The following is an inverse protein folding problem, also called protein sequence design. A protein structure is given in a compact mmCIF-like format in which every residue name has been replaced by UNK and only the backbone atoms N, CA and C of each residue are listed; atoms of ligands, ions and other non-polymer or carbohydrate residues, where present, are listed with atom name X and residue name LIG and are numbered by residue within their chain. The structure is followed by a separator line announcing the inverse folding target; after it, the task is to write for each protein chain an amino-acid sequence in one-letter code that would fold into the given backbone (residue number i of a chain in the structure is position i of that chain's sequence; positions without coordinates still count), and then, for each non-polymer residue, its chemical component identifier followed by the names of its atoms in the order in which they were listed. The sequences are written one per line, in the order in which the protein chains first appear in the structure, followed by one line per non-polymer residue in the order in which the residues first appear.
data_IF_361643767901
#
_entry.id   IF_361643767901
#
_cell.length_a   1.000
_cell.length_b   1.000
_cell.length_c   1.000
_cell.angle_alpha   90.00
_cell.angle_beta   90.00
_cell.angle_gamma   90.00
#
_symmetry.space_group_name_H-M   'P 1'
#
loop_
_entity.id
_entity.type
_entity.pdbx_description
1 polymer ?
#
# COMPACT_ATOMS: atom_id res chain seq x y z
N UNK A 1 -8.68 29.75 -1.37
CA UNK A 1 -8.23 29.79 -2.55
C UNK A 1 -7.10 29.14 -3.25
N UNK A 2 -5.75 28.51 -2.23
CA UNK A 2 -4.75 28.24 -3.06
C UNK A 2 -4.42 26.64 -2.83
N UNK A 3 -4.06 26.54 -4.25
CA UNK A 3 -3.75 25.37 -5.06
C UNK A 3 -2.01 24.61 -4.88
N UNK A 4 -1.40 23.98 -3.93
CA UNK A 4 -0.44 23.04 -4.17
C UNK A 4 -0.39 21.61 -3.81
N UNK A 5 -0.82 20.75 -5.33
CA UNK A 5 -0.57 19.64 -5.44
C UNK A 5 1.05 19.27 -5.36
N UNK A 6 1.79 18.83 -4.95
CA UNK A 6 2.98 18.60 -5.10
C UNK A 6 2.70 17.07 -6.07
N UNK A 7 2.39 16.91 -7.27
CA UNK A 7 2.45 15.72 -8.14
C UNK A 7 3.68 15.38 -8.68
N UNK A 8 4.65 14.84 -7.71
CA UNK A 8 5.79 14.23 -8.68
C UNK A 8 5.66 13.00 -9.31
N UNK A 9 5.57 13.77 -10.43
CA UNK A 9 5.74 13.00 -11.70
C UNK A 9 7.30 12.20 -11.55
N UNK A 10 7.50 10.70 -11.71
CA UNK A 10 8.32 10.46 -12.15
C UNK A 10 9.02 10.75 -13.26
N UNK A 11 9.33 11.61 -13.60
CA UNK A 11 9.97 11.96 -15.19
C UNK A 11 11.25 11.01 -14.92
N UNK A 12 11.26 9.91 -15.70
CA UNK A 12 12.31 9.57 -16.79
C UNK A 12 13.67 10.44 -16.62
N UNK A 13 14.70 10.53 -15.66
CA UNK A 13 15.94 10.91 -15.92
C UNK A 13 16.91 10.54 -16.71
N UNK A 14 16.91 10.37 -17.99
CA UNK A 14 17.42 9.76 -19.21
C UNK A 14 17.05 11.40 -20.55
N UNK A 15 17.21 12.54 -19.63
CA UNK A 15 17.53 13.86 -20.69
C UNK A 15 17.43 14.97 -20.04
N UNK A 16 18.01 15.15 -18.91
CA UNK A 16 18.05 16.34 -17.94
C UNK A 16 19.72 16.95 -17.63
N UNK A 17 20.23 15.71 -17.77
CA UNK A 17 22.22 15.92 -17.64
C UNK A 17 23.02 15.60 -18.75
N UNK A 18 22.66 16.60 -19.84
CA UNK A 18 23.44 16.68 -20.62
C UNK A 18 25.37 16.53 -19.83
N UNK A 19 25.84 15.71 -19.29
CA UNK A 19 27.36 15.33 -18.99
C UNK A 19 27.90 16.10 -20.13
N UNK A 20 28.26 17.44 -20.21
CA UNK A 20 29.14 17.91 -21.27
C UNK A 20 30.35 17.09 -21.24
N UNK A 21 30.43 16.85 -22.25
CA UNK A 21 31.53 15.27 -22.61
C UNK A 21 32.98 15.82 -22.49
N UNK A 22 32.98 17.25 -22.39
CA UNK A 22 33.97 18.01 -22.89
C UNK A 22 35.09 18.25 -21.39
N UNK A 23 34.21 18.35 -20.56
CA UNK A 23 35.10 19.18 -19.48
C UNK A 23 35.26 18.38 -18.43
N UNK A 24 35.28 16.88 -18.03
CA UNK A 24 35.80 16.44 -16.61
C UNK A 24 36.55 15.26 -16.77
N UNK A 25 37.78 15.41 -16.30
CA UNK A 25 38.69 13.96 -16.56
C UNK A 25 37.92 12.91 -16.13
N UNK A 26 37.95 11.90 -16.66
CA UNK A 26 37.59 10.31 -16.11
C UNK A 26 37.66 9.90 -14.97
N UNK A 27 37.39 10.95 -13.88
CA UNK A 27 37.72 10.10 -12.73
C UNK A 27 36.60 9.48 -12.04
N UNK A 28 36.58 7.86 -12.72
CA UNK A 28 36.17 6.96 -11.85
C UNK A 28 36.01 6.78 -10.13
N UNK A 29 34.86 7.42 -10.12
CA UNK A 29 34.22 7.49 -9.15
C UNK A 29 34.07 6.02 -7.84
N UNK A 30 34.48 5.48 -7.52
CA UNK A 30 34.73 4.40 -7.20
C UNK A 30 33.15 3.88 -6.19
N UNK A 31 32.72 5.14 -6.20
CA UNK A 31 31.15 4.55 -5.57
C UNK A 31 30.36 4.50 -6.58
N UNK A 32 30.19 5.47 -8.23
CA UNK A 32 30.11 4.91 -9.00
C UNK A 32 30.01 4.02 -9.55
N UNK A 33 30.78 3.41 -9.76
CA UNK A 33 31.04 1.88 -10.27
C UNK A 33 30.94 0.75 -9.40
N UNK A 34 30.89 0.64 -8.23
CA UNK A 34 30.13 0.21 -6.86
C UNK A 34 28.61 0.12 -7.32
N UNK A 35 27.72 1.42 -7.23
CA UNK A 35 26.61 1.28 -7.64
C UNK A 35 26.03 1.26 -8.88
N UNK A 36 27.06 1.04 -9.99
CA UNK A 36 26.62 0.45 -11.48
C UNK A 36 26.61 -1.12 -11.43
N UNK A 37 28.04 -1.84 -11.13
CA UNK A 37 27.69 -3.25 -10.52
C UNK A 37 26.65 -3.45 -10.00
N UNK A 38 25.88 -3.15 -8.42
CA UNK A 38 24.99 -3.40 -8.24
C UNK A 38 23.98 -3.20 -8.83
N UNK A 39 23.80 -2.40 -9.60
CA UNK A 39 22.82 -1.86 -10.44
C UNK A 39 22.79 -3.40 -11.66
N UNK A 40 24.08 -3.52 -12.31
CA UNK A 40 24.18 -4.72 -13.43
C UNK A 40 23.97 -5.99 -12.83
N UNK A 41 23.98 -6.58 -11.48
CA UNK A 41 24.03 -7.44 -10.43
C UNK A 41 21.76 -7.77 -10.23
N UNK A 42 21.69 -6.25 -10.24
CA UNK A 42 20.05 -6.28 -9.18
C UNK A 42 19.01 -7.04 -10.95
N UNK A 43 19.54 -5.75 -12.13
CA UNK A 43 19.29 -6.08 -13.39
C UNK A 43 19.55 -7.51 -13.90
N UNK A 44 20.14 -8.51 -13.58
CA UNK A 44 20.89 -9.81 -14.01
C UNK A 44 19.23 -10.46 -13.12
N UNK A 45 19.00 -10.54 -11.90
CA UNK A 45 18.80 -11.18 -11.04
C UNK A 45 16.50 -10.87 -11.48
N UNK A 46 16.89 -9.43 -11.55
CA UNK A 46 15.11 -9.30 -12.27
C UNK A 46 14.92 -9.86 -13.68
N UNK A 47 15.76 -9.60 -14.74
CA UNK A 47 15.32 -9.95 -16.16
C UNK A 47 14.65 -11.70 -16.26
N UNK A 48 14.32 -12.49 -15.49
CA UNK A 48 13.43 -13.33 -15.61
C UNK A 48 12.35 -12.68 -15.24
N UNK A 49 12.27 -11.98 -14.10
CA UNK A 49 10.81 -10.91 -13.90
C UNK A 49 10.03 -9.92 -14.83
N UNK A 50 11.67 -9.05 -15.46
CA UNK A 50 10.85 -8.16 -16.62
C UNK A 50 10.13 -8.62 -17.31
N UNK A 51 9.71 -9.97 -17.68
CA UNK A 51 8.58 -10.10 -18.64
C UNK A 51 6.99 -10.06 -17.58
N UNK A 52 7.13 -10.19 -16.95
CA UNK A 52 6.36 -10.19 -15.81
C UNK A 52 5.72 -8.54 -15.57
N UNK A 53 6.83 -8.18 -15.13
CA UNK A 53 7.18 -6.44 -14.73
C UNK A 53 6.75 -5.85 -16.12
N UNK A 54 6.24 -6.05 -17.16
CA UNK A 54 5.74 -5.01 -18.01
C UNK A 54 4.85 -4.48 -17.44
N UNK A 55 4.77 -3.23 -17.26
CA UNK A 55 3.80 -1.79 -17.44
C UNK A 55 2.63 -1.88 -18.02
N UNK A 56 2.71 -3.02 -19.20
CA UNK A 56 1.65 -2.70 -20.56
C UNK A 56 0.30 -3.89 -19.76
N UNK A 57 0.89 -5.27 -18.60
CA UNK A 57 0.28 -5.72 -18.18
C UNK A 57 -0.65 -5.17 -17.70
N UNK A 58 -0.99 -3.70 -16.87
CA UNK A 58 -1.77 -3.28 -16.12
C UNK A 58 -2.52 -2.34 -17.06
N UNK A 59 -3.62 -1.88 -17.43
CA UNK A 59 -4.66 -1.24 -18.30
C UNK A 59 -3.90 -0.03 -18.12
N UNK A 60 -3.26 0.55 -18.78
CA UNK A 60 -3.42 2.28 -18.44
C UNK A 60 -5.00 2.70 -18.23
N UNK A 61 -5.41 4.11 -17.93
CA UNK A 61 -6.28 4.66 -17.88
C UNK A 61 -6.76 4.65 -19.21
N UNK A 62 -5.91 4.54 -19.93
CA UNK A 62 -6.20 4.60 -21.88
C UNK A 62 -7.48 3.55 -21.96
N UNK A 63 -7.10 2.47 -21.62
CA UNK A 63 -8.18 1.28 -22.05
C UNK A 63 -9.90 1.78 -21.36
N UNK A 64 -9.98 2.83 -20.31
CA UNK A 64 -11.06 3.04 -19.67
C UNK A 64 -12.03 3.85 -20.87
N UNK A 65 -10.88 5.02 -21.78
CA UNK A 65 -11.42 5.55 -22.64
C UNK A 65 -11.93 4.60 -23.99
N UNK A 66 -11.67 3.77 -23.83
CA UNK A 66 -12.57 2.79 -24.97
C UNK A 66 -13.22 2.23 -24.72
N UNK A 67 -13.66 1.74 -23.29
CA UNK A 67 -14.77 1.13 -22.95
C UNK A 67 -16.10 2.26 -22.95
N UNK A 68 -16.70 1.08 -23.69
CA UNK A 68 -18.10 2.02 -23.31
C UNK A 68 -18.95 1.50 -21.67
N UNK A 69 -19.74 2.87 -21.35
CA UNK A 69 -19.91 2.78 -20.01
C UNK A 69 -20.90 1.94 -19.70
N UNK A 70 -20.19 1.16 -18.70
CA UNK A 70 -21.54 -0.06 -18.04
C UNK A 70 -21.36 -1.23 -18.68
N UNK A 71 -21.07 -1.55 -19.95
CA UNK A 71 -20.77 -2.76 -20.74
C UNK A 71 -19.77 -3.71 -20.59
N UNK A 72 -18.60 -3.26 -19.89
CA UNK A 72 -17.41 -3.97 -20.14
C UNK A 72 -16.37 -3.09 -18.65
N UNK A 73 -16.57 -4.25 -18.09
CA UNK A 73 -15.99 -3.61 -16.88
C UNK A 73 -13.90 -4.45 -16.24
N UNK A 74 -12.93 -3.28 -15.81
CA UNK A 74 -12.07 -3.48 -15.45
C UNK A 74 -12.19 -4.12 -13.96
N UNK A 75 -12.10 -5.07 -13.61
CA UNK A 75 -11.82 -5.66 -12.27
C UNK A 75 -10.48 -6.02 -11.90
N UNK A 76 -10.18 -5.02 -10.60
CA UNK A 76 -9.14 -5.04 -9.76
C UNK A 76 -10.20 -6.23 -8.69
N UNK A 77 -9.00 -7.13 -8.40
CA UNK A 77 -9.12 -7.69 -6.86
C UNK A 77 -8.12 -7.81 -5.69
N UNK A 78 -8.16 -7.08 -4.77
CA UNK A 78 -7.40 -6.55 -3.87
C UNK A 78 -7.72 -7.89 -2.27
N UNK A 79 -6.07 -8.28 -2.35
CA UNK A 79 -6.19 -8.89 -0.90
C UNK A 79 -5.48 -7.58 -0.07
N UNK A 80 -6.54 -7.35 1.06
CA UNK A 80 -5.60 -6.63 1.86
C UNK A 80 -5.71 -7.11 3.51
N UNK A 81 -4.12 -6.98 3.64
CA UNK A 81 -3.30 -7.64 4.72
C UNK A 81 -3.32 -6.81 5.89
N UNK A 82 -3.71 -7.15 7.14
CA UNK A 82 -3.78 -6.22 8.43
C UNK A 82 -2.62 -7.40 9.21
N UNK A 83 -1.60 -6.57 9.51
CA UNK A 83 -0.16 -6.61 10.28
C UNK A 83 0.14 -5.80 11.10
N UNK A 84 0.48 -6.62 12.66
CA UNK A 84 1.11 -5.53 14.05
C UNK A 84 2.40 -6.09 13.64
N UNK A 85 3.13 -5.17 14.13
CA UNK A 85 4.64 -5.44 15.03
C UNK A 85 4.69 -6.45 15.92
N UNK A 86 5.75 -6.71 16.67
CA UNK A 86 5.91 -7.52 17.84
C UNK A 86 5.84 -6.30 19.22
N UNK A 87 4.78 -6.66 19.72
CA UNK A 87 4.21 -5.55 20.92
C UNK A 87 5.77 -4.82 21.42
N UNK A 88 6.02 -3.91 21.78
CA UNK A 88 6.45 -2.63 22.37
C UNK A 88 6.42 -2.92 24.21
N UNK A 89 7.07 -3.06 24.63
CA UNK A 89 7.25 -3.08 26.36
C UNK A 89 8.96 -3.04 26.46
N UNK A 90 9.32 -1.69 27.06
CA UNK A 90 8.17 -0.35 27.19
C UNK A 90 7.95 0.03 25.51
N UNK A 91 6.69 0.89 25.52
CA UNK A 91 6.84 1.74 24.90
C UNK A 91 7.60 2.12 24.02
N UNK A 92 8.18 2.22 22.56
CA UNK A 92 9.29 3.40 21.96
C UNK A 92 8.63 4.59 21.29
N UNK A 93 9.46 5.79 21.90
CA UNK A 93 8.89 6.70 21.92
C UNK A 93 9.03 7.24 20.28
N UNK A 94 9.61 6.56 19.84
CA UNK A 94 10.11 7.08 18.00
C UNK A 94 8.42 6.86 16.92
N UNK A 95 7.75 5.93 18.13
CA UNK A 95 6.66 5.20 16.85
C UNK A 95 5.30 5.42 17.54
N UNK A 96 4.28 5.67 17.01
CA UNK A 96 3.15 6.10 17.38
C UNK A 96 2.24 4.47 17.22
N UNK A 97 1.96 4.64 19.04
CA UNK A 97 1.16 3.09 19.74
C UNK A 97 2.31 2.13 19.79
N UNK A 98 1.71 0.72 20.40
CA UNK A 98 2.61 -0.20 20.89
C UNK A 98 3.56 -1.18 19.85
N UNK A 99 2.44 -0.40 18.34
CA UNK A 99 3.08 -1.64 17.60
C UNK A 99 1.91 -2.45 17.03
N UNK A 100 0.98 -2.55 17.85
CA UNK A 100 -0.51 -2.94 17.75
C UNK A 100 -1.99 -2.73 17.48
N UNK A 101 -2.27 -3.06 16.53
CA UNK A 101 -3.55 -2.21 15.90
C UNK A 101 -4.64 -2.20 17.52
N UNK A 102 -4.85 -0.83 17.81
CA UNK A 102 -6.10 -0.63 18.39
C UNK A 102 -7.68 -1.69 18.02
N UNK A 103 -7.81 -2.22 18.92
CA UNK A 103 -8.94 -2.86 19.14
C UNK A 103 -10.02 -2.39 19.72
N UNK A 104 -10.54 -1.20 20.25
CA UNK A 104 -11.24 -0.45 20.89
C UNK A 104 -11.15 0.63 20.38
N UNK A 105 -13.04 1.28 20.34
CA UNK A 105 -12.97 2.73 19.87
C UNK A 105 -12.53 3.23 20.82
N UNK A 106 -12.35 4.79 20.52
CA UNK A 106 -11.48 5.83 21.63
C UNK A 106 -12.46 6.49 22.73
N UNK A 107 -13.49 6.16 22.69
CA UNK A 107 -14.65 6.01 23.68
C UNK A 107 -15.68 7.31 23.25
N UNK A 108 -15.74 7.77 22.36
CA UNK A 108 -16.13 9.12 21.30
C UNK A 108 -17.34 8.44 20.95
N UNK A 109 -18.13 9.33 21.38
CA UNK A 109 -20.26 8.81 20.19
C UNK A 109 -20.07 9.25 18.84
N UNK A 110 -20.15 8.17 17.93
CA UNK A 110 -20.05 8.28 16.82
C UNK A 110 -21.09 8.74 15.67
N UNK A 111 -21.68 9.08 17.00
CA UNK A 111 -23.06 10.28 16.86
C UNK A 111 -23.12 11.89 17.48
N UNK A 112 -23.14 13.06 16.69
CA UNK A 112 -23.38 14.28 17.46
C UNK A 112 -25.00 14.32 17.39
N UNK A 113 -25.29 14.31 16.68
CA UNK A 113 -27.00 14.81 17.08
C UNK A 113 -27.57 13.86 15.52
N UNK A 114 -28.65 14.95 15.27
CA UNK A 114 -29.27 14.40 14.16
C UNK A 114 -30.05 15.65 13.28
N UNK A 115 -30.17 16.01 12.15
CA UNK A 115 -30.83 16.96 11.31
C UNK A 115 -32.04 16.83 11.48
N UNK A 116 -32.79 17.86 10.88
CA UNK A 116 -34.21 18.30 10.86
C UNK A 116 -34.49 17.12 10.06
N UNK A 117 -34.48 16.29 9.58
CA UNK A 117 -34.96 15.07 8.96
C UNK A 117 -34.42 13.65 9.88
N UNK A 118 -34.34 13.82 10.76
CA UNK A 118 -33.43 12.54 11.64
C UNK A 118 -32.59 11.84 11.10
N UNK A 119 -31.49 12.59 10.08
CA UNK A 119 -30.40 11.92 9.67
C UNK A 119 -29.41 12.24 10.65
N UNK A 120 -28.24 11.16 10.66
CA UNK A 120 -26.79 11.31 11.52
C UNK A 120 -25.68 12.41 11.06
N UNK A 121 -26.00 13.14 12.18
CA UNK A 121 -24.26 13.85 12.43
C UNK A 121 -23.24 13.38 12.78
N UNK A 122 -22.15 12.70 11.78
CA UNK A 122 -21.27 11.92 12.38
C UNK A 122 -20.16 12.76 13.05
N UNK A 123 -19.50 11.92 14.21
CA UNK A 123 -18.42 12.72 14.56
C UNK A 123 -17.20 12.53 13.89
N UNK A 124 -16.48 13.20 13.58
CA UNK A 124 -15.06 13.14 13.13
C UNK A 124 -14.47 13.52 13.94
N UNK A 125 -14.71 12.71 15.58
CA UNK A 125 -13.11 12.82 16.30
C UNK A 125 -13.42 11.01 16.80
N UNK A 126 -14.26 10.61 16.62
CA UNK A 126 -14.46 9.25 16.45
C UNK A 126 -13.83 8.35 16.17
N UNK A 127 -12.85 7.49 16.50
CA UNK A 127 -11.84 6.88 16.36
C UNK A 127 -12.41 5.48 16.51
N UNK A 128 -13.02 4.24 15.36
CA UNK A 128 -13.64 3.02 15.75
C UNK A 128 -12.63 2.29 16.49
N UNK A 129 -12.96 0.96 16.62
CA UNK A 129 -11.72 -0.24 16.39
C UNK A 129 -11.14 -0.40 15.20
N UNK A 130 -10.25 -0.86 14.91
CA UNK A 130 -9.05 -1.02 13.71
C UNK A 130 -9.30 -2.77 13.49
N UNK A 131 -10.40 -3.29 13.53
CA UNK A 131 -10.73 -4.44 13.18
C UNK A 131 -11.05 -4.50 12.03
N UNK A 132 -11.06 -6.07 11.69
CA UNK A 132 -11.42 -6.66 10.65
C UNK A 132 -12.88 -5.77 9.74
N UNK A 133 -13.61 -5.74 10.57
CA UNK A 133 -15.24 -4.38 9.74
C UNK A 133 -14.77 -2.97 9.31
N UNK A 134 -13.26 -2.61 10.44
CA UNK A 134 -12.94 -1.05 10.00
C UNK A 134 -12.25 -1.54 8.26
N UNK A 135 -11.55 -2.46 8.25
CA UNK A 135 -11.05 -2.33 6.96
C UNK A 135 -11.81 -2.62 5.99
N UNK A 136 -12.64 -3.59 6.43
CA UNK A 136 -13.80 -3.96 4.93
C UNK A 136 -14.08 -2.44 5.01
N UNK A 137 -14.74 -2.13 5.85
CA UNK A 137 -15.51 -1.02 5.51
C UNK A 137 -14.80 0.56 4.20
N UNK A 138 -12.96 0.60 4.53
CA UNK A 138 -12.11 1.55 3.96
C UNK A 138 -11.79 0.88 2.83
N UNK A 139 -12.11 -0.35 2.40
CA UNK A 139 -12.60 -1.42 1.06
C UNK A 139 -13.45 -1.22 0.51
N UNK A 140 -14.58 -0.60 0.82
CA UNK A 140 -15.74 -0.59 0.76
C UNK A 140 -15.99 0.75 0.32
N UNK A 141 -15.44 1.61 0.95
CA UNK A 141 -15.41 3.38 0.49
C UNK A 141 -14.42 3.49 -0.69
N UNK A 142 -13.66 2.90 -0.60
CA UNK A 142 -12.55 2.93 -1.72
C UNK A 142 -13.08 1.96 -3.10
N UNK A 143 -13.71 1.16 -3.04
CA UNK A 143 -14.66 0.33 -4.03
C UNK A 143 -15.81 1.21 -4.49
N UNK A 144 -16.25 1.85 -3.78
CA UNK A 144 -17.52 2.68 -3.99
C UNK A 144 -17.38 4.10 -5.28
N UNK A 145 -15.74 4.77 -4.19
CA UNK A 145 -15.26 5.79 -5.28
C UNK A 145 -15.25 5.56 -6.32
N UNK A 146 -14.37 4.62 -6.68
CA UNK A 146 -13.74 4.11 -8.04
C UNK A 146 -14.92 4.04 -9.23
N UNK A 147 -15.77 2.46 -8.61
CA UNK A 147 -17.11 2.72 -9.26
C UNK A 147 -17.79 3.82 -9.65
N UNK A 148 -17.88 5.27 -8.62
CA UNK A 148 -18.40 5.90 -9.20
C UNK A 148 -17.99 6.82 -9.98
N UNK A 149 -16.45 7.03 -9.84
CA UNK A 149 -15.44 8.30 -10.39
C UNK A 149 -15.33 7.72 -11.67
N UNK A 150 -15.50 6.09 -11.92
CA UNK A 150 -15.19 5.77 -13.48
C UNK A 150 -16.51 5.43 -14.26
N UNK A 151 -17.45 5.81 -14.08
CA UNK A 151 -19.39 5.45 -13.88
C UNK A 151 -19.05 4.02 -14.58
N UNK A 152 -19.04 3.38 -13.45
CA UNK A 152 -19.11 1.84 -13.31
C UNK A 152 -17.82 1.29 -14.42
N UNK A 153 -16.85 1.47 -14.73
CA UNK A 153 -15.74 1.19 -15.44
C UNK A 153 -14.68 0.37 -14.76
N UNK A 154 -14.85 0.47 -13.70
CA UNK A 154 -14.07 -0.35 -12.97
C UNK A 154 -14.91 -0.70 -11.78
N UNK A 155 -14.81 -2.28 -11.20
CA UNK A 155 -14.89 -2.56 -10.34
C UNK A 155 -13.75 -3.31 -9.16
N UNK A 156 -13.97 -2.94 -8.17
CA UNK A 156 -12.97 -3.08 -7.45
C UNK A 156 -13.22 -4.71 -5.84
N UNK A 157 -12.92 -5.97 -6.42
CA UNK A 157 -13.56 -7.09 -5.18
C UNK A 157 -12.21 -6.83 -4.35
N UNK A 158 -12.53 -6.92 -3.03
CA UNK A 158 -11.06 -7.43 -2.40
C UNK A 158 -11.70 -8.61 -1.18
N UNK A 159 -10.95 -9.14 0.03
CA UNK A 159 -10.51 -9.90 0.78
C UNK A 159 -9.40 -9.53 1.85
N UNK A 160 -10.47 -8.68 3.10
CA UNK A 160 -9.46 -8.60 4.05
C UNK A 160 -8.94 -9.55 4.95
N UNK A 161 -7.69 -9.63 5.07
CA UNK A 161 -6.78 -10.66 5.83
C UNK A 161 -5.90 -10.08 6.93
N UNK A 162 -5.61 -11.31 8.27
CA UNK A 162 -6.80 -12.50 8.42
C UNK A 162 -8.23 -12.32 8.50
N UNK A 163 -9.59 -13.28 8.41
CA UNK A 163 -10.62 -13.10 8.74
C UNK A 163 -11.13 -12.57 9.97
N UNK A 164 -12.13 -11.93 9.74
CA UNK A 164 -12.85 -11.52 10.97
C UNK A 164 -12.54 -11.27 12.34
N UNK A 165 -12.48 -13.08 12.49
CA UNK A 165 -12.07 -13.70 14.08
C UNK A 165 -10.92 -13.75 14.59
N UNK A 166 -9.83 -13.45 13.45
CA UNK A 166 -8.34 -13.73 13.70
C UNK A 166 -7.81 -12.52 13.69
N UNK A 167 -7.03 -12.48 15.16
CA UNK A 167 -6.14 -11.41 15.47
C UNK A 167 -5.55 -10.23 14.10
N UNK A 168 -4.56 -9.60 13.58
CA UNK A 168 -3.92 -9.46 12.31
C UNK A 168 -2.63 -9.89 12.90
N UNK A 169 -2.13 -10.46 11.39
CA UNK A 169 -0.44 -11.04 11.38
C UNK A 169 0.68 -10.21 12.19
N UNK A 170 1.06 -11.01 12.66
CA UNK A 170 2.16 -10.37 13.51
C UNK A 170 3.54 -10.53 13.01
N UNK A 171 4.29 -9.78 12.68
CA UNK A 171 5.43 -9.27 11.96
C UNK A 171 6.32 -9.62 13.14
N UNK A 172 7.67 -10.07 12.59
CA UNK A 172 8.86 -10.55 13.25
C UNK A 172 9.47 -9.40 13.82
N UNK A 173 9.31 -8.71 13.63
CA UNK A 173 10.08 -7.26 14.57
C UNK A 173 8.88 -5.92 14.93
N UNK A 174 10.04 -5.46 15.89
CA UNK A 174 9.13 -3.93 16.33
C UNK A 174 8.98 -2.96 15.22
N UNK A 175 8.25 -1.80 15.17
CA UNK A 175 8.25 -1.20 14.05
C UNK A 175 9.28 -0.03 13.34
N UNK A 176 10.02 0.58 14.64
CA UNK A 176 11.08 0.99 14.19
C UNK A 176 12.38 0.48 13.39
N UNK A 177 12.16 -1.06 13.11
CA UNK A 177 12.90 -1.80 12.43
C UNK A 177 12.60 -1.50 10.76
N UNK A 178 10.87 -1.24 10.80
CA UNK A 178 10.53 -1.26 9.45
C UNK A 178 10.86 0.42 9.42
N UNK A 179 10.50 1.08 10.03
CA UNK A 179 10.36 2.45 9.87
C UNK A 179 11.68 3.48 10.04
N UNK A 180 12.82 2.80 10.45
CA UNK A 180 14.27 3.33 10.61
C UNK A 180 14.23 4.65 9.71
N UNK A 181 14.30 5.96 10.07
CA UNK A 181 14.58 7.00 9.29
C UNK A 181 16.13 6.98 8.29
N UNK A 182 17.45 6.24 8.43
CA UNK A 182 18.41 5.94 8.20
C UNK A 182 18.70 4.96 7.17
N UNK A 183 16.78 3.66 7.13
CA UNK A 183 16.87 3.07 6.53
C UNK A 183 15.55 3.00 5.61
N UNK A 184 14.80 3.80 5.76
CA UNK A 184 13.29 3.92 5.32
C UNK A 184 13.08 2.93 4.34
N UNK A 185 14.03 2.97 2.97
CA UNK A 185 13.49 2.07 1.81
C UNK A 185 13.83 0.19 1.95
N UNK A 186 14.62 -0.43 2.77
CA UNK A 186 15.25 -1.23 2.79
C UNK A 186 14.30 -1.69 4.10
N UNK A 187 13.43 -0.88 5.11
CA UNK A 187 12.84 -1.31 6.15
C UNK A 187 10.52 -1.59 5.36
N UNK A 188 10.94 -0.45 4.43
CA UNK A 188 10.10 -0.94 3.48
C UNK A 188 9.55 -2.28 2.98
N UNK A 189 10.70 -2.20 2.18
CA UNK A 189 10.82 -3.77 1.67
C UNK A 189 10.26 -4.73 2.28
N UNK A 190 11.16 -4.83 3.56
CA UNK A 190 11.10 -5.70 4.58
C UNK A 190 10.11 -5.83 5.03
N UNK A 191 9.17 -4.80 5.16
CA UNK A 191 7.66 -5.02 5.81
C UNK A 191 6.75 -5.42 4.64
N UNK A 192 7.46 -5.31 3.35
CA UNK A 192 6.54 -6.08 2.53
C UNK A 192 6.71 -7.44 2.31
N UNK A 193 8.23 -8.09 2.28
CA UNK A 193 8.51 -9.43 2.36
C UNK A 193 7.93 -10.37 3.80
N UNK A 194 7.76 -9.54 5.11
CA UNK A 194 7.86 -9.88 6.23
C UNK A 194 5.91 -10.41 6.08
N UNK A 195 5.39 -9.26 5.79
CA UNK A 195 3.74 -9.25 5.51
C UNK A 195 3.25 -10.02 4.85
N UNK A 196 3.99 -10.64 3.39
CA UNK A 196 3.56 -11.69 1.98
C UNK A 196 4.12 -13.25 2.54
N UNK A 197 5.01 -13.36 3.77
CA UNK A 197 5.44 -14.33 4.32
C UNK A 197 4.28 -14.90 5.46
N UNK A 198 4.04 -14.03 6.10
CA UNK A 198 3.02 -14.14 7.08
C UNK A 198 1.63 -14.53 6.46
N UNK A 199 1.17 -13.98 5.22
CA UNK A 199 0.01 -14.11 4.51
C UNK A 199 0.65 -15.66 3.87
N UNK A 200 1.61 -16.14 2.96
CA UNK A 200 2.04 -17.28 2.51
C UNK A 200 1.73 -18.67 3.53
N UNK A 201 1.70 -18.24 5.30
CA UNK A 201 1.46 -19.12 6.22
C UNK A 201 -0.18 -19.81 6.25
N UNK A 202 -0.63 -18.34 6.12
CA UNK A 202 -2.09 -18.55 5.62
C UNK A 202 -2.88 -19.82 4.95
N UNK A 203 -3.41 -20.65 5.02
CA UNK A 203 -3.66 -22.12 4.06
C UNK A 203 -5.31 -21.33 3.38
N UNK A 204 -5.78 -20.50 3.89
CA UNK A 204 -7.07 -19.92 3.21
C UNK A 204 -6.49 -18.63 2.35
N UNK A 205 -5.35 -18.78 1.72
CA UNK A 205 -5.08 -17.24 1.32
C UNK A 205 -4.38 -18.27 -0.39
N UNK A 206 -5.15 -17.89 -1.05
CA UNK A 206 -4.10 -18.36 -2.38
C UNK A 206 -4.13 -17.39 -3.79
N UNK A 207 -2.78 -16.83 -3.55
CA UNK A 207 -2.00 -15.79 -4.72
C UNK A 207 -2.92 -15.79 -5.69
N UNK A 208 -2.96 -16.99 -6.82
CA UNK A 208 -3.52 -17.07 -7.87
C UNK A 208 -5.39 -17.17 -7.93
N UNK A 209 -5.75 -17.29 -6.96
CA UNK A 209 -7.21 -17.45 -6.81
C UNK A 209 -8.13 -16.80 -6.02
N UNK A 210 -8.03 -15.32 -6.00
CA UNK A 210 -8.07 -15.00 -4.26
C UNK A 210 -9.35 -14.63 -3.82
N UNK A 211 -10.51 -15.08 -5.08
CA UNK A 211 -11.89 -15.33 -4.41
C UNK A 211 -12.25 -16.72 -4.23
N UNK A 212 -11.11 -17.76 -4.60
CA UNK A 212 -11.21 -19.36 -4.28
C UNK A 212 -12.30 -19.83 -5.06
N UNK A 213 -12.71 -19.41 -6.63
CA UNK A 213 -13.78 -19.82 -7.57
C UNK A 213 -13.49 -21.18 -8.16
N UNK A 214 -11.95 -21.56 -8.15
CA UNK A 214 -11.62 -22.48 -8.91
C UNK A 214 -10.70 -22.18 -10.19
N UNK A 215 -10.58 -20.74 -10.77
CA UNK A 215 -10.12 -20.74 -11.95
C UNK A 215 -9.53 -19.38 -11.44
N UNK A 216 -8.49 -19.44 -11.65
CA UNK A 216 -6.74 -18.32 -11.40
C UNK A 216 -7.68 -16.88 -12.37
N UNK A 217 -7.22 -15.94 -11.59
CA UNK A 217 -7.28 -14.48 -11.46
C UNK A 217 -7.19 -13.97 -12.59
N UNK A 218 -5.90 -14.20 -12.89
CA UNK A 218 -5.28 -14.08 -14.49
C UNK A 218 -5.77 -14.45 -15.96
N UNK A 219 -6.76 -15.92 -15.63
CA UNK A 219 -7.31 -16.90 -16.16
C UNK A 219 -8.54 -15.76 -16.78
N UNK A 220 -9.42 -15.35 -15.16
CA UNK A 220 -10.43 -14.54 -15.96
C UNK A 220 -10.60 -13.15 -16.15
N UNK A 221 -9.17 -12.33 -16.23
CA UNK A 221 -8.95 -10.90 -17.03
C UNK A 221 -8.79 -10.09 -15.92
N UNK A 222 -8.69 -11.08 -14.81
CA UNK A 222 -8.88 -10.10 -13.58
C UNK A 222 -7.35 -9.44 -13.17
N UNK A 223 -7.32 -8.47 -12.05
CA UNK A 223 -5.78 -8.25 -11.81
C UNK A 223 -5.73 -7.78 -10.55
N UNK A 224 -4.78 -8.53 -10.23
CA UNK A 224 -4.68 -8.80 -8.74
C UNK A 224 -3.77 -7.63 -7.92
N UNK A 225 -4.35 -7.47 -7.05
CA UNK A 225 -3.86 -5.80 -6.29
C UNK A 225 -3.65 -6.43 -4.19
N UNK A 226 -2.54 -5.89 -4.04
CA UNK A 226 -2.30 -6.08 -2.23
C UNK A 226 -1.97 -4.80 -1.72
N UNK A 227 -3.02 -4.47 -0.66
CA UNK A 227 -2.64 -3.29 -0.15
C UNK A 227 -2.29 -3.99 1.57
N UNK A 228 -1.36 -3.39 2.34
CA UNK A 228 -0.83 -3.49 3.67
C UNK A 228 -1.35 -2.75 4.69
N UNK A 229 -2.37 -2.67 5.57
CA UNK A 229 -2.44 -2.18 7.09
C UNK A 229 -1.92 -2.30 7.72
N UNK A 230 -0.94 -1.42 8.06
CA UNK A 230 0.06 -1.48 9.53
C UNK A 230 -0.50 -1.21 10.11
N UNK A 231 -0.47 -1.30 11.74
CA UNK A 231 -0.82 -0.85 13.22
C UNK A 231 -0.13 0.40 13.08
N UNK A 232 -0.43 1.61 14.30
CA UNK A 232 0.50 2.91 13.91
C UNK A 232 -0.30 4.08 13.17
N UNK A 233 -0.01 4.81 13.34
CA UNK A 233 -0.06 6.33 12.13
C UNK A 233 1.18 6.20 11.07
N UNK A 234 0.59 6.63 10.30
CA UNK A 234 1.14 7.04 8.38
C UNK A 234 2.34 8.20 8.78
N UNK A 235 3.37 7.95 8.64
CA UNK A 235 4.40 8.97 8.68
C UNK A 235 3.93 10.67 7.85
N UNK A 236 3.50 10.24 7.02
CA UNK A 236 2.51 11.52 6.24
C UNK A 236 1.57 12.51 7.32
N UNK A 237 0.82 11.36 8.18
CA UNK A 237 -0.08 11.98 8.99
C UNK A 237 0.30 12.28 10.39
N UNK A 238 1.90 12.00 10.37
CA UNK A 238 2.11 12.08 11.68
C UNK A 238 2.65 13.53 12.17
N UNK A 239 3.01 14.18 12.84
CA UNK A 239 2.92 15.53 13.69
C UNK A 239 4.49 15.76 13.74
N UNK A 240 5.63 14.90 13.46
CA UNK A 240 6.70 14.65 13.44
C UNK A 240 7.51 14.56 14.74
N UNK A 241 6.83 13.82 15.40
CA UNK A 241 7.56 13.29 16.85
C UNK A 241 7.73 12.04 16.73
N UNK A 242 7.02 11.35 16.01
CA UNK A 242 7.36 9.62 15.72
C UNK A 242 7.92 9.42 14.26
N UNK A 243 9.39 9.80 14.82
CA UNK A 243 10.22 9.45 13.30
C UNK A 243 10.42 8.16 12.68
N UNK A 244 10.21 7.38 13.64
CA UNK A 244 10.17 5.47 12.92
C UNK A 244 8.71 5.50 12.22
N UNK A 245 7.61 5.86 12.30
CA UNK A 245 6.64 5.63 11.24
C UNK A 245 6.64 5.76 10.35
N UNK A 246 5.65 4.43 9.76
CA UNK A 246 5.85 4.24 8.32
C UNK A 246 5.33 4.94 7.50
N UNK A 247 5.74 5.25 6.24
CA UNK A 247 5.46 5.71 5.26
C UNK A 247 3.99 5.12 4.29
N UNK A 248 2.79 5.97 4.35
CA UNK A 248 1.92 5.53 3.39
C UNK A 248 2.17 5.20 1.77
N UNK A 249 3.10 4.28 1.27
CA UNK A 249 3.65 4.38 -0.02
C UNK A 249 3.13 3.31 -0.84
N UNK A 250 3.36 3.37 -1.98
CA UNK A 250 3.10 2.65 -3.11
C UNK A 250 4.30 1.85 -3.40
N UNK A 251 4.53 0.46 -3.02
CA UNK A 251 5.81 -0.57 -3.80
C UNK A 251 5.78 -0.73 -5.44
N UNK A 252 6.03 0.01 -6.22
CA UNK A 252 6.03 -0.43 -7.59
C UNK A 252 6.37 -1.71 -7.60
N UNK A 253 5.36 -2.75 -8.41
CA UNK A 253 5.93 -4.05 -9.06
C UNK A 253 7.38 -3.76 -9.65
#
# INVERSE_FOLDING_TARGET
MFTNFLLITLISASGIVKLDRDGFPNRKIPYVEKYLEKQRIIKKKMRPFEALYRYTNYPPVERLKTLKDGKQQIVYRVLALRVNFTKEDPDDPRTTGDGTMMTHDNGESPILGFDCNGEPYYNPYYDPPHDWQYFNNMMQALASYYYVATYGKVRIEWVVKPDSELPPYELPHRMCYYGDPDNMELGLVTLVRDAFRAADEDPTIDFDDLDNNGVKDHLEGVYDRYIIFHAGSAWQTDFGDTPCDLAAVTVPA
#
